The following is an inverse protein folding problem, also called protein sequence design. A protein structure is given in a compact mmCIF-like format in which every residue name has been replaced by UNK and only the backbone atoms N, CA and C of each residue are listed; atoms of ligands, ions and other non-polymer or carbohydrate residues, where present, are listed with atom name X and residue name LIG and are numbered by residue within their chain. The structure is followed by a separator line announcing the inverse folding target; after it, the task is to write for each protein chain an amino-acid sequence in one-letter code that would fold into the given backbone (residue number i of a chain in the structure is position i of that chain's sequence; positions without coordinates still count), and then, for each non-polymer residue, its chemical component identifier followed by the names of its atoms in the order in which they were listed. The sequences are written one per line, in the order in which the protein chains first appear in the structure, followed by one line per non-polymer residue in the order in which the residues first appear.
data_IF_812012850239
#
_entry.id   IF_812012850239
#
_cell.length_a   1.000
_cell.length_b   1.000
_cell.length_c   1.000
_cell.angle_alpha   90.00
_cell.angle_beta   90.00
_cell.angle_gamma   90.00
#
_symmetry.space_group_name_H-M   'P 1'
#
loop_
_entity.id
_entity.type
_entity.pdbx_description
1 polymer ?
#
# COMPACT_ATOMS: atom_id res chain seq x y z
N UNK A 1 -5.55 18.52 5.68
CA UNK A 1 -6.65 17.83 6.88
C UNK A 1 -7.12 18.54 6.90
N UNK A 2 -7.32 19.94 7.86
CA UNK A 2 -9.13 20.77 8.01
C UNK A 2 -9.79 20.40 6.87
N UNK A 3 -9.06 21.31 5.62
CA UNK A 3 -9.98 21.71 4.38
C UNK A 3 -10.40 20.37 3.78
N UNK A 4 -10.00 19.15 3.52
CA UNK A 4 -10.55 18.11 3.22
C UNK A 4 -11.59 17.65 4.09
N UNK A 5 -11.46 17.46 5.48
CA UNK A 5 -12.42 17.66 6.75
C UNK A 5 -13.68 18.47 6.57
N UNK A 6 -13.31 19.40 6.38
CA UNK A 6 -14.60 20.91 6.28
C UNK A 6 -15.56 20.25 4.70
N UNK A 7 -14.45 19.59 3.69
CA UNK A 7 -15.14 19.66 2.48
C UNK A 7 -15.72 18.33 2.53
N UNK A 8 -15.70 17.45 3.43
CA UNK A 8 -15.97 16.15 3.60
C UNK A 8 -17.56 16.53 4.43
N UNK A 9 -17.59 17.58 5.14
CA UNK A 9 -18.70 17.68 6.03
C UNK A 9 -19.43 18.09 5.35
N UNK A 10 -19.27 19.27 4.37
CA UNK A 10 -19.89 20.23 3.14
C UNK A 10 -21.14 19.03 2.02
N UNK A 11 -19.67 18.19 1.60
CA UNK A 11 -20.11 17.28 0.69
C UNK A 11 -21.49 15.91 1.61
N UNK A 12 -21.38 15.91 3.13
CA UNK A 12 -22.19 15.04 3.41
C UNK A 12 -23.73 14.94 2.78
N UNK A 13 -24.20 13.92 2.26
CA UNK A 13 -25.49 14.08 2.00
C UNK A 13 -26.52 14.68 3.32
N UNK A 14 -28.14 14.96 2.91
CA UNK A 14 -28.52 15.24 4.06
C UNK A 14 -29.34 13.82 4.41
N UNK A 15 -29.71 14.00 5.52
CA UNK A 15 -30.22 12.34 5.71
C UNK A 15 -31.46 11.80 5.09
N UNK A 16 -32.49 12.41 4.41
CA UNK A 16 -32.90 12.09 3.21
C UNK A 16 -32.00 11.56 1.80
N UNK A 17 -31.24 11.80 1.64
CA UNK A 17 -30.67 11.40 0.63
C UNK A 17 -29.23 10.31 0.69
N UNK A 18 -29.63 9.98 2.17
CA UNK A 18 -28.25 9.00 3.09
C UNK A 18 -28.67 8.16 2.47
N UNK A 19 -28.17 7.08 1.86
CA UNK A 19 -28.28 5.43 2.04
C UNK A 19 -27.53 4.82 3.36
N UNK A 20 -28.45 4.50 4.03
CA UNK A 20 -28.05 4.05 5.66
C UNK A 20 -28.01 2.51 5.27
N UNK A 21 -26.53 2.12 5.28
CA UNK A 21 -26.47 0.43 5.61
C UNK A 21 -27.24 -0.34 6.54
N UNK A 22 -28.41 -1.08 5.98
CA UNK A 22 -29.17 -1.83 7.29
C UNK A 22 -28.89 -2.76 7.53
N UNK A 23 -28.64 -3.15 9.28
CA UNK A 23 -28.24 -4.63 9.79
C UNK A 23 -28.10 -5.97 9.09
N UNK A 24 -29.51 -6.06 8.44
CA UNK A 24 -29.15 -7.32 8.00
C UNK A 24 -28.42 -7.22 6.50
N UNK A 25 -28.10 -6.35 5.82
CA UNK A 25 -27.09 -6.48 5.26
C UNK A 25 -25.62 -6.30 5.33
N UNK A 26 -25.58 -6.48 6.94
CA UNK A 26 -23.96 -6.46 7.53
C UNK A 26 -24.16 -7.93 7.64
N UNK A 27 -25.24 -8.43 7.96
CA UNK A 27 -24.99 -9.79 7.94
C UNK A 27 -25.21 -10.66 6.79
N UNK A 28 -25.24 -10.22 5.49
CA UNK A 28 -24.98 -10.56 4.23
C UNK A 28 -23.55 -10.84 3.92
N UNK A 29 -22.10 -9.89 5.11
CA UNK A 29 -20.89 -9.94 4.78
C UNK A 29 -20.59 -11.12 5.45
N UNK A 30 -20.16 -11.84 4.68
CA UNK A 30 -19.19 -13.68 4.75
C UNK A 30 -17.61 -12.89 4.97
N UNK A 31 -17.78 -12.55 6.05
CA UNK A 31 -16.32 -12.49 6.79
C UNK A 31 -15.67 -14.12 6.23
N UNK A 32 -14.27 -13.93 6.05
CA UNK A 32 -13.73 -15.83 6.15
C UNK A 32 -14.21 -16.55 7.35
N UNK A 33 -15.06 -17.66 7.05
CA UNK A 33 -15.21 -18.55 7.63
C UNK A 33 -13.96 -19.69 7.86
N UNK A 34 -13.32 -19.92 9.17
CA UNK A 34 -12.24 -20.68 9.51
C UNK A 34 -12.84 -22.64 9.20
N UNK A 35 -12.34 -23.11 8.35
CA UNK A 35 -12.72 -24.56 8.23
C UNK A 35 -12.80 -25.21 9.29
N UNK A 36 -13.81 -26.16 9.70
CA UNK A 36 -14.37 -26.66 10.54
C UNK A 36 -13.17 -27.81 11.01
N UNK A 37 -12.34 -28.30 12.28
CA UNK A 37 -11.74 -28.95 12.89
C UNK A 37 -12.67 -30.43 12.79
N UNK A 38 -11.82 -31.26 12.40
CA UNK A 38 -12.49 -32.53 11.78
C UNK A 38 -12.53 -33.22 13.05
N UNK A 39 -13.54 -34.28 12.98
CA UNK A 39 -14.13 -34.63 14.47
C UNK A 39 -13.02 -36.37 14.69
N UNK A 40 -12.55 -36.73 13.71
CA UNK A 40 -11.61 -37.76 13.69
C UNK A 40 -10.74 -37.97 12.52
N UNK A 41 -9.64 -38.33 13.23
CA UNK A 41 -8.22 -38.33 12.65
C UNK A 41 -8.23 -39.44 11.23
N UNK A 42 -7.88 -38.86 10.10
CA UNK A 42 -8.31 -39.81 8.77
C UNK A 42 -7.04 -40.30 8.66
N UNK A 43 -5.49 -39.84 9.05
CA UNK A 43 -4.43 -39.88 9.02
C UNK A 43 -3.84 -39.15 9.99
N UNK A 44 -2.63 -39.52 10.06
CA UNK A 44 -1.00 -38.47 10.66
C UNK A 44 -1.18 -37.16 10.19
N UNK A 45 -1.40 -37.03 9.04
CA UNK A 45 -0.99 -35.86 8.22
C UNK A 45 -2.67 -35.08 8.67
N UNK A 46 -3.46 -35.56 8.65
CA UNK A 46 -4.61 -34.60 9.52
C UNK A 46 -4.59 -33.76 11.00
N UNK A 47 -3.78 -34.73 11.79
CA UNK A 47 -3.52 -34.73 12.75
C UNK A 47 -2.48 -33.05 12.77
N UNK A 48 -1.53 -33.65 11.97
CA UNK A 48 -0.52 -32.05 12.16
C UNK A 48 -1.11 -31.14 11.55
N UNK A 49 -1.92 -30.64 10.43
CA UNK A 49 -2.55 -30.08 9.99
C UNK A 49 -3.26 -29.54 10.80
N UNK A 50 -3.94 -29.59 12.22
CA UNK A 50 -4.58 -28.85 13.01
C UNK A 50 -3.82 -29.20 14.29
N UNK A 51 -2.57 -29.33 14.70
CA UNK A 51 -1.57 -29.25 15.70
C UNK A 51 -1.29 -27.99 16.03
N UNK A 52 -1.76 -26.90 16.75
CA UNK A 52 -0.98 -25.47 17.08
C UNK A 52 0.36 -25.71 17.09
N UNK A 53 0.97 -26.67 17.43
CA UNK A 53 2.63 -26.89 18.14
C UNK A 53 3.42 -26.04 16.63
N UNK A 54 2.98 -26.39 15.77
CA UNK A 54 4.20 -26.46 14.69
C UNK A 54 4.04 -24.66 14.29
N UNK A 55 3.00 -23.71 14.30
CA UNK A 55 2.76 -22.38 14.26
C UNK A 55 3.07 -21.90 15.32
N UNK A 56 3.03 -22.36 16.66
CA UNK A 56 3.40 -21.68 17.55
C UNK A 56 5.43 -21.76 17.84
N UNK A 57 5.68 -22.99 17.07
CA UNK A 57 7.34 -23.34 16.92
C UNK A 57 8.01 -21.91 15.51
N UNK A 58 7.06 -21.78 15.11
CA UNK A 58 7.56 -21.26 13.61
C UNK A 58 7.24 -19.49 14.31
N UNK A 59 6.50 -19.39 14.66
CA UNK A 59 6.59 -18.00 15.38
C UNK A 59 7.67 -17.58 16.35
N UNK A 60 8.04 -18.61 17.25
CA UNK A 60 8.75 -18.37 18.27
C UNK A 60 10.37 -18.29 17.58
N UNK A 61 10.39 -19.14 16.43
CA UNK A 61 11.90 -18.78 15.68
C UNK A 61 11.46 -17.46 15.03
N UNK A 62 10.75 -17.14 14.13
CA UNK A 62 10.49 -16.20 13.63
C UNK A 62 10.89 -14.65 14.65
N UNK A 63 10.28 -14.80 16.41
CA UNK A 63 10.33 -13.84 17.17
C UNK A 63 11.65 -13.80 17.62
N UNK A 64 12.57 -14.82 18.25
CA UNK A 64 13.46 -14.95 18.05
C UNK A 64 14.84 -14.15 16.93
N UNK A 65 14.43 -14.68 15.68
CA UNK A 65 15.31 -13.67 14.26
C UNK A 65 14.95 -12.22 14.72
N UNK A 66 13.76 -11.94 14.87
CA UNK A 66 13.45 -10.52 14.67
C UNK A 66 14.44 -9.71 16.39
N UNK A 67 14.30 -10.48 17.36
CA UNK A 67 15.05 -9.90 18.82
C UNK A 67 15.52 -9.99 18.17
N UNK A 68 17.16 -10.81 18.12
CA UNK A 68 18.21 -11.03 17.25
C UNK A 68 18.49 -9.94 16.15
N UNK A 69 17.73 -9.37 15.07
CA UNK A 69 18.25 -8.23 14.46
C UNK A 69 17.89 -6.87 15.05
N UNK A 70 16.86 -6.74 16.20
CA UNK A 70 16.90 -5.25 16.44
C UNK A 70 18.05 -5.51 17.45
N UNK A 71 18.36 -6.14 18.08
CA UNK A 71 19.82 -6.45 18.67
C UNK A 71 20.67 -6.42 18.82
N UNK A 72 20.89 -6.67 17.50
CA UNK A 72 22.14 -6.48 16.84
C UNK A 72 22.47 -5.19 15.60
N UNK A 73 21.44 -4.86 14.93
CA UNK A 73 21.50 -4.18 14.08
C UNK A 73 20.61 -2.71 13.93
N UNK A 74 20.07 -2.51 15.19
CA UNK A 74 19.35 -1.30 15.77
C UNK A 74 17.86 -1.24 14.53
N UNK A 75 17.57 -0.14 14.67
CA UNK A 75 16.22 0.07 14.03
C UNK A 75 16.38 0.02 12.32
N UNK A 76 16.99 -1.08 11.88
CA UNK A 76 17.16 -1.71 10.31
C UNK A 76 15.90 -2.12 10.46
N UNK A 77 15.02 -1.24 9.80
CA UNK A 77 13.63 -1.88 9.31
C UNK A 77 13.26 -2.11 7.65
N UNK A 78 13.92 -3.09 7.23
CA UNK A 78 13.46 -3.06 5.84
C UNK A 78 12.05 -3.91 5.76
N UNK A 79 11.64 -3.35 4.15
CA UNK A 79 10.46 -4.31 3.69
C UNK A 79 10.25 -6.15 4.33
N UNK A 80 11.21 -6.52 4.14
CA UNK A 80 11.44 -7.78 4.43
C UNK A 80 11.67 -8.05 5.96
N UNK A 81 12.00 -7.36 6.49
CA UNK A 81 12.04 -7.46 8.17
C UNK A 81 10.06 -7.40 8.44
N UNK A 82 9.67 -6.65 7.96
CA UNK A 82 7.88 -5.96 8.04
C UNK A 82 7.44 -7.43 7.39
N UNK A 83 7.74 -7.89 6.48
CA UNK A 83 6.81 -8.51 6.05
C UNK A 83 7.12 -10.24 6.63
N UNK A 84 7.88 -10.54 6.98
CA UNK A 84 8.02 -11.41 8.12
C UNK A 84 7.84 -11.29 9.34
N UNK A 85 7.94 -10.27 9.88
CA UNK A 85 7.60 -9.92 11.32
C UNK A 85 5.91 -10.48 10.93
N UNK A 86 5.17 -9.60 9.83
CA UNK A 86 3.66 -9.69 9.26
C UNK A 86 3.31 -11.19 8.87
N UNK A 87 3.95 -12.07 8.34
CA UNK A 87 3.88 -13.62 8.47
C UNK A 87 3.68 -14.40 9.87
N UNK A 88 5.01 -14.35 10.34
CA UNK A 88 4.87 -14.67 12.01
C UNK A 88 3.82 -14.41 12.71
N UNK A 89 3.22 -13.04 13.01
CA UNK A 89 1.72 -12.44 13.47
C UNK A 89 0.64 -13.58 12.50
N UNK A 90 0.55 -13.60 11.31
CA UNK A 90 -0.46 -14.15 10.55
C UNK A 90 -0.54 -15.77 10.96
N UNK A 91 0.55 -16.59 11.19
CA UNK A 91 0.73 -17.79 11.68
C UNK A 91 0.11 -17.87 13.36
N UNK A 92 0.73 -17.16 13.66
CA UNK A 92 -0.07 -17.39 15.07
C UNK A 92 -1.04 -16.95 15.54
N UNK A 93 -1.86 -15.95 14.36
CA UNK A 93 -3.12 -15.32 14.81
C UNK A 93 -4.12 -16.35 13.89
N UNK A 94 -3.47 -17.54 13.30
CA UNK A 94 -4.52 -18.47 12.60
C UNK A 94 -4.63 -20.01 13.42
N UNK A 95 -3.60 -20.05 14.41
CA UNK A 95 -3.57 -20.99 15.47
C UNK A 95 -2.68 -22.26 15.03
N UNK A 96 -3.41 -22.30 14.06
CA UNK A 96 -3.35 -24.12 13.39
C UNK A 96 -3.09 -23.77 11.87
N UNK A 97 -1.74 -24.23 11.55
CA UNK A 97 -1.41 -24.63 9.92
C UNK A 97 -2.66 -24.55 8.61
N UNK A 98 -3.92 -25.67 9.09
CA UNK A 98 -4.41 -25.57 8.15
C UNK A 98 -5.29 -24.22 7.90
N UNK A 99 -5.59 -24.08 9.11
CA UNK A 99 -6.51 -22.57 9.34
C UNK A 99 -5.53 -21.45 8.61
N UNK A 100 -4.77 -21.16 8.74
CA UNK A 100 -3.73 -20.20 8.18
C UNK A 100 -3.61 -20.39 6.73
N UNK A 101 -3.57 -21.48 6.05
CA UNK A 101 -3.61 -22.25 4.55
C UNK A 101 -4.33 -21.49 4.06
N UNK A 102 -5.86 -22.06 4.44
CA UNK A 102 -6.98 -22.14 3.91
C UNK A 102 -7.58 -20.55 4.20
N UNK A 103 -7.22 -19.73 4.57
CA UNK A 103 -7.29 -18.08 5.04
C UNK A 103 -6.11 -17.59 3.73
N UNK A 104 -5.60 -18.52 3.46
CA UNK A 104 -4.49 -17.28 2.92
C UNK A 104 -4.68 -18.16 1.15
N UNK A 105 -4.81 -19.32 0.81
CA UNK A 105 -5.35 -19.61 -0.25
C UNK A 105 -6.76 -18.88 -0.83
N UNK A 106 -7.85 -18.37 0.21
CA UNK A 106 -9.17 -17.31 0.15
C UNK A 106 -8.68 -15.72 0.48
N UNK A 107 -7.98 -15.46 1.00
CA UNK A 107 -7.09 -13.94 0.80
C UNK A 107 -6.77 -13.64 -0.41
N UNK A 108 -5.89 -14.94 -1.04
CA UNK A 108 -5.37 -14.91 -2.37
C UNK A 108 -6.14 -15.03 -3.56
N UNK A 109 -7.82 -14.93 -3.53
CA UNK A 109 -8.46 -14.76 -4.33
C UNK A 109 -9.01 -13.56 -4.22
N UNK A 110 -8.68 -12.41 -3.06
CA UNK A 110 -8.93 -11.35 -3.40
C UNK A 110 -7.49 -10.30 -3.75
N UNK A 111 -6.21 -11.10 -3.54
CA UNK A 111 -5.20 -10.26 -4.22
C UNK A 111 -4.75 -10.56 -5.69
N UNK A 112 -5.09 -11.67 -6.04
CA UNK A 112 -4.60 -12.57 -7.41
C UNK A 112 -4.60 -11.36 -8.51
N UNK A 113 -5.18 -10.01 -8.79
CA UNK A 113 -4.85 -9.12 -9.36
C UNK A 113 -3.98 -8.42 -9.41
N UNK A 114 -3.29 -8.52 -8.09
CA UNK A 114 -2.12 -7.66 -7.50
C UNK A 114 -0.97 -8.20 -7.98
N UNK A 115 -1.14 -9.72 -7.38
CA UNK A 115 0.10 -10.68 -7.87
C UNK A 115 0.34 -10.96 -9.25
N UNK A 116 -0.41 -10.97 -9.63
CA UNK A 116 -0.04 -10.32 -11.44
C UNK A 116 0.68 -9.22 -11.99
N UNK A 117 0.63 -8.48 -11.59
CA UNK A 117 0.51 -7.01 -11.64
C UNK A 117 2.61 -6.94 -11.36
N UNK A 118 2.58 -7.49 -10.23
CA UNK A 118 4.34 -7.45 -9.99
C UNK A 118 5.65 -7.85 -10.60
N UNK A 119 5.26 -8.71 -11.73
CA UNK A 119 6.34 -8.87 -12.09
C UNK A 119 6.34 -8.18 -13.75
N UNK A 120 5.29 -7.00 -13.62
CA UNK A 120 5.82 -6.21 -14.86
C UNK A 120 6.12 -4.94 -14.04
N UNK A 121 6.09 -5.00 -12.80
CA UNK A 121 6.83 -4.00 -12.10
C UNK A 121 7.84 -4.23 -12.05
N UNK A 122 8.55 -5.48 -11.41
CA UNK A 122 9.80 -5.88 -11.91
C UNK A 122 10.34 -5.97 -13.05
N UNK A 123 9.78 -5.75 -14.12
CA UNK A 123 10.13 -5.61 -15.40
C UNK A 123 10.64 -4.14 -16.43
N UNK A 124 9.71 -3.55 -15.41
CA UNK A 124 9.60 -2.12 -15.31
C UNK A 124 11.41 -1.67 -14.47
N UNK A 125 11.26 -1.86 -13.71
CA UNK A 125 12.60 -1.73 -12.25
C UNK A 125 13.64 -2.02 -13.50
N UNK A 126 13.74 -3.79 -14.10
CA UNK A 126 14.81 -4.08 -14.81
C UNK A 126 15.12 -3.04 -15.93
N UNK A 127 13.98 -2.62 -16.33
CA UNK A 127 14.75 -1.44 -17.61
C UNK A 127 15.64 -0.28 -17.23
N UNK A 128 14.85 -0.03 -15.90
CA UNK A 128 15.45 1.52 -15.14
C UNK A 128 16.95 1.05 -14.79
N UNK A 129 16.89 -0.07 -14.41
CA UNK A 129 18.31 -0.95 -13.67
C UNK A 129 19.51 -1.01 -14.38
N UNK A 130 18.84 -1.92 -15.67
CA UNK A 130 19.98 -2.41 -16.60
C UNK A 130 20.15 -1.64 -17.85
N UNK A 131 19.19 -0.45 -18.28
CA UNK A 131 19.82 0.33 -18.91
C UNK A 131 19.77 1.78 -19.12
N UNK A 132 20.27 2.85 -20.13
CA UNK A 132 20.87 3.90 -19.82
C UNK A 132 19.01 4.94 -19.29
N UNK A 133 18.28 4.21 -19.07
CA UNK A 133 16.95 5.11 -18.61
C UNK A 133 16.54 5.71 -17.97
N UNK A 134 17.41 5.27 -16.78
CA UNK A 134 17.74 6.16 -15.35
C UNK A 134 18.61 7.43 -15.95
N UNK A 135 19.37 7.31 -16.26
CA UNK A 135 20.56 8.45 -16.83
C UNK A 135 19.60 9.77 -17.45
N UNK A 136 18.68 9.02 -18.60
CA UNK A 136 17.59 10.03 -19.16
C UNK A 136 17.13 10.60 -18.50
N UNK A 137 16.06 9.05 -17.97
CA UNK A 137 15.12 10.41 -16.75
C UNK A 137 15.98 11.42 -15.41
N UNK A 138 17.33 10.83 -14.93
CA UNK A 138 17.92 12.03 -13.91
C UNK A 138 17.90 13.23 -14.74
N UNK A 139 18.44 13.45 -15.78
CA UNK A 139 18.94 14.40 -17.03
C UNK A 139 17.86 15.47 -17.08
N UNK A 140 16.46 14.64 -17.85
CA UNK A 140 15.48 15.41 -17.34
C UNK A 140 14.83 16.13 -16.74
N UNK A 141 14.60 15.83 -15.26
CA UNK A 141 14.36 16.32 -14.13
C UNK A 141 15.25 16.99 -13.86
N UNK A 142 16.58 17.32 -13.68
CA UNK A 142 17.32 18.07 -14.08
C UNK A 142 17.11 19.33 -14.85
N UNK A 143 16.78 18.56 -15.97
CA UNK A 143 17.07 20.03 -17.24
C UNK A 143 15.42 21.07 -17.12
N UNK A 144 14.45 20.08 -16.22
CA UNK A 144 13.08 20.94 -16.18
C UNK A 144 12.78 21.41 -14.76
N UNK A 145 13.69 21.22 -13.83
CA UNK A 145 13.86 21.83 -12.33
C UNK A 145 15.00 22.70 -12.00
N UNK A 146 14.26 22.98 -11.29
CA UNK A 146 15.28 24.48 -9.74
C UNK A 146 14.89 23.64 -8.95
N UNK A 147 15.61 23.20 -7.75
CA UNK A 147 15.55 23.39 -5.98
C UNK A 147 14.43 23.49 -6.12
N UNK A 148 13.77 24.54 -5.90
CA UNK A 148 12.32 24.85 -5.52
C UNK A 148 11.04 24.06 -6.33
N UNK A 149 10.75 23.86 -7.70
CA UNK A 149 10.51 23.19 -8.65
C UNK A 149 10.49 21.97 -8.36
N UNK A 150 11.60 21.36 -8.16
CA UNK A 150 12.04 19.82 -8.37
C UNK A 150 10.33 18.55 -7.27
N UNK A 151 10.24 19.25 -6.31
CA UNK A 151 9.65 18.64 -5.33
C UNK A 151 7.78 18.81 -5.93
N UNK A 152 7.42 19.56 -6.70
CA UNK A 152 6.49 19.58 -6.95
C UNK A 152 6.27 18.76 -8.76
N UNK A 153 7.78 18.59 -9.13
CA UNK A 153 7.64 17.94 -10.39
C UNK A 153 7.48 16.59 -10.13
N UNK A 154 7.99 16.11 -8.90
CA UNK A 154 8.43 14.11 -8.62
C UNK A 154 6.51 14.30 -7.97
N UNK A 155 6.21 14.97 -7.29
CA UNK A 155 4.41 15.13 -6.86
C UNK A 155 3.65 14.47 -8.22
N UNK A 156 3.73 15.60 -9.39
CA UNK A 156 3.08 15.03 -10.13
C UNK A 156 3.03 13.70 -10.72
N UNK A 157 4.89 13.64 -11.14
CA UNK A 157 4.86 12.53 -11.74
C UNK A 157 4.26 11.58 -11.30
N UNK A 158 5.29 11.16 -9.75
CA UNK A 158 5.06 10.44 -8.79
C UNK A 158 3.32 10.06 -9.04
N UNK A 159 2.62 10.34 -8.55
CA UNK A 159 0.82 10.32 -8.70
C UNK A 159 0.60 9.85 -10.32
N UNK A 160 0.81 10.33 -11.08
CA UNK A 160 1.21 9.70 -12.30
C UNK A 160 1.06 8.16 -12.78
N UNK A 161 2.26 8.31 -12.42
CA UNK A 161 3.04 6.50 -11.97
C UNK A 161 2.45 5.46 -11.39
N UNK A 162 1.83 6.13 -10.39
CA UNK A 162 1.30 5.59 -8.76
C UNK A 162 -0.01 5.05 -9.67
N UNK A 163 -0.43 5.09 -11.26
CA UNK A 163 -1.75 4.56 -11.74
C UNK A 163 -1.02 3.07 -12.63
N UNK A 164 0.28 3.62 -13.21
CA UNK A 164 0.83 2.10 -13.92
C UNK A 164 1.75 1.25 -12.80
N UNK A 165 1.74 1.95 -11.55
CA UNK A 165 2.70 1.01 -10.16
C UNK A 165 1.93 1.38 -9.12
N UNK A 166 0.32 0.85 -8.94
CA UNK A 166 -0.21 1.04 -7.48
C UNK A 166 0.36 -0.17 -6.40
N UNK A 167 1.75 0.52 -6.04
CA UNK A 167 2.15 0.29 -4.94
C UNK A 167 3.57 0.45 -4.58
N UNK A 168 3.37 1.69 -3.42
CA UNK A 168 4.22 2.36 -2.80
C UNK A 168 5.72 1.60 -2.73
N UNK A 169 5.93 0.55 -2.03
CA UNK A 169 7.23 -0.25 -2.37
C UNK A 169 7.51 -0.48 -3.74
N UNK A 170 6.96 -0.55 -4.45
CA UNK A 170 7.21 -1.07 -5.78
C UNK A 170 7.30 -0.03 -6.75
N UNK A 171 6.89 1.00 -6.52
CA UNK A 171 7.31 2.49 -7.06
C UNK A 171 8.37 2.54 -6.75
N UNK A 172 8.61 3.01 -5.25
CA UNK A 172 9.84 3.38 -5.04
C UNK A 172 11.07 2.93 -5.71
N UNK A 173 10.78 1.44 -5.43
CA UNK A 173 12.17 0.54 -6.41
C UNK A 173 12.69 0.82 -7.51
N UNK A 174 11.11 1.04 -8.44
CA UNK A 174 11.66 1.85 -9.89
C UNK A 174 12.05 3.11 -9.90
N UNK A 175 11.56 4.25 -9.26
CA UNK A 175 11.95 5.33 -9.31
C UNK A 175 12.78 6.50 -8.80
N UNK A 176 13.27 5.49 -7.44
CA UNK A 176 14.58 5.90 -6.72
C UNK A 176 15.54 5.74 -7.18
N UNK A 177 16.21 4.75 -8.60
CA UNK A 177 17.44 4.94 -9.07
C UNK A 177 17.69 6.52 -9.98
N UNK A 178 16.52 7.33 -10.49
CA UNK A 178 16.72 8.16 -10.91
C UNK A 178 16.12 9.61 -10.14
N UNK A 179 14.90 9.67 -9.03
CA UNK A 179 14.76 10.72 -8.77
C UNK A 179 16.14 11.32 -7.16
N UNK A 180 16.56 10.10 -6.86
CA UNK A 180 17.70 10.91 -5.98
C UNK A 180 18.89 11.27 -6.62
N UNK A 181 19.26 10.35 -7.97
CA UNK A 181 20.74 11.25 -7.96
C UNK A 181 20.05 12.52 -8.71
N UNK A 182 18.93 12.95 -9.37
CA UNK A 182 18.20 14.56 -9.66
C UNK A 182 17.68 15.33 -8.71
N UNK A 183 17.72 14.49 -7.53
CA UNK A 183 17.19 15.37 -6.38
C UNK A 183 19.11 15.79 -5.84
N UNK A 184 20.49 14.68 -5.90
CA UNK A 184 21.61 15.47 -5.69
C UNK A 184 22.13 16.48 -6.24
N UNK A 185 21.67 16.23 -7.48
CA UNK A 185 22.05 17.12 -8.84
C UNK A 185 21.54 18.82 -8.38
N UNK A 186 20.26 18.83 -8.01
CA UNK A 186 19.80 19.86 -8.03
C UNK A 186 19.97 20.31 -5.83
N UNK A 187 20.72 19.37 -5.32
CA UNK A 187 20.72 20.11 -3.95
C UNK A 187 19.50 20.23 -3.38
N UNK A 188 18.61 19.30 -3.73
CA UNK A 188 17.58 19.12 -2.72
C UNK A 188 17.86 18.27 -1.86
N UNK A 189 17.40 18.00 -0.27
CA UNK A 189 17.64 17.15 0.48
C UNK A 189 17.13 15.68 0.66
N UNK A 190 17.48 14.96 1.17
CA UNK A 190 16.93 13.47 0.82
C UNK A 190 15.61 13.32 1.42
N UNK A 191 15.12 13.81 2.72
CA UNK A 191 14.37 13.91 3.41
C UNK A 191 13.14 14.07 2.71
N UNK A 192 12.91 15.35 2.35
CA UNK A 192 12.10 15.86 1.57
C UNK A 192 12.07 15.59 0.15
N UNK A 193 12.85 14.24 -0.37
CA UNK A 193 12.69 13.74 -1.71
C UNK A 193 11.89 12.27 -1.52
N UNK A 194 12.29 12.20 -0.21
CA UNK A 194 11.59 11.12 0.20
C UNK A 194 9.91 11.32 0.44
N UNK A 195 9.53 12.15 1.02
CA UNK A 195 8.61 12.54 1.77
C UNK A 195 7.42 13.07 0.67
N UNK A 196 8.60 13.83 -0.44
CA UNK A 196 7.70 14.24 -1.68
C UNK A 196 7.37 12.83 -2.76
N UNK A 197 7.99 11.94 -2.95
CA UNK A 197 7.50 10.75 -3.37
C UNK A 197 6.52 9.66 -2.31
N UNK A 198 6.60 9.97 -0.52
CA UNK A 198 5.40 9.39 -0.46
C UNK A 198 4.30 9.50 -0.19
N UNK A 199 3.92 11.87 -0.66
CA UNK A 199 2.99 11.77 -1.15
C UNK A 199 2.48 12.04 -2.41
N UNK A 200 3.51 11.22 -3.27
CA UNK A 200 2.86 11.51 -5.16
C UNK A 200 2.31 10.44 -4.92
N UNK A 201 2.73 9.12 -4.26
CA UNK A 201 2.53 7.50 -4.30
C UNK A 201 0.88 8.03 -3.64
N UNK A 202 0.61 8.41 -2.57
CA UNK A 202 -0.76 8.76 -1.87
C UNK A 202 -1.49 9.37 -2.74
N UNK A 203 -1.12 10.36 -3.85
CA UNK A 203 -2.09 11.18 -4.65
C UNK A 203 -2.84 10.77 -5.28
N UNK A 204 -2.50 9.82 -6.22
CA UNK A 204 -4.13 9.23 -6.87
C UNK A 204 -4.90 7.99 -6.45
N UNK A 205 -4.38 7.70 -4.84
CA UNK A 205 -5.58 6.82 -4.36
C UNK A 205 -6.60 7.53 -3.49
N UNK A 206 -6.54 9.08 -3.27
CA UNK A 206 -7.94 9.68 -3.11
C UNK A 206 -8.59 9.29 -4.51
N UNK A 207 -8.39 8.96 -5.81
CA UNK A 207 -9.47 8.60 -7.34
C UNK A 207 -9.75 7.14 -7.46
N UNK A 208 -8.53 6.31 -7.06
CA UNK A 208 -8.57 4.66 -6.72
C UNK A 208 -8.60 4.58 -5.32
N UNK A 209 -9.83 4.30 -4.69
CA UNK A 209 -9.42 3.55 -3.21
C UNK A 209 -10.01 2.12 -3.15
N UNK A 210 -8.65 1.68 -3.83
CA UNK A 210 -8.75 0.11 -3.07
C UNK A 210 -9.21 -0.44 -1.95
N UNK A 211 -8.92 0.63 -0.72
CA UNK A 211 -9.78 0.81 0.41
C UNK A 211 -11.35 0.33 0.49
N UNK A 212 -11.44 1.00 -0.44
CA UNK A 212 -13.30 0.90 -0.77
C UNK A 212 -14.08 -0.09 -1.14
N UNK A 213 -13.48 -0.99 -1.67
CA UNK A 213 -13.94 -2.34 -2.45
C UNK A 213 -15.05 -2.95 -1.20
N UNK A 214 -14.29 -3.09 -0.37
CA UNK A 214 -14.99 -4.17 0.79
C UNK A 214 -16.24 -3.42 1.19
N UNK A 215 -16.09 -1.98 1.57
CA UNK A 215 -17.25 -1.16 1.80
C UNK A 215 -18.54 -1.15 0.69
N UNK A 216 -17.95 -0.74 -0.24
CA UNK A 216 -18.95 -0.50 -1.68
C UNK A 216 -19.37 -2.22 -1.92
N UNK A 217 -18.95 -3.28 -1.63
CA UNK A 217 -19.53 -4.89 -2.15
C UNK A 217 -20.83 -4.65 -0.85
N UNK A 218 -20.64 -4.06 0.41
CA UNK A 218 -21.45 -3.82 1.61
C UNK A 218 -22.49 -3.35 1.18
N UNK A 219 -22.29 -2.17 0.41
CA UNK A 219 -22.78 -0.54 0.12
C UNK A 219 -24.36 -1.50 -1.11
N UNK A 220 -23.07 -2.39 -1.66
CA UNK A 220 -23.78 -2.65 -2.87
C UNK A 220 -23.61 -1.60 -4.26
N UNK A 221 -22.85 -0.97 -3.78
CA UNK A 221 -22.28 0.72 -5.20
C UNK A 221 -21.36 -0.28 -5.74
N UNK A 222 -21.27 0.61 -6.80
CA UNK A 222 -19.94 0.17 -7.46
C UNK A 222 -19.11 1.55 -7.62
N UNK A 223 -17.99 1.23 -7.87
CA UNK A 223 -17.06 1.71 -8.05
C UNK A 223 -17.60 3.53 -8.75
N UNK A 224 -18.70 3.57 -9.36
CA UNK A 224 -18.76 4.84 -10.27
C UNK A 224 -19.43 5.43 -9.63
N UNK A 225 -20.00 4.65 -8.67
CA UNK A 225 -21.07 5.19 -7.59
C UNK A 225 -20.59 6.54 -7.01
N UNK A 226 -19.46 6.38 -6.42
CA UNK A 226 -18.71 7.20 -5.28
C UNK A 226 -17.90 8.31 -6.42
N UNK A 227 -17.44 8.09 -7.64
CA UNK A 227 -16.31 8.32 -8.25
C UNK A 227 -16.01 10.09 -8.26
N UNK A 228 -17.52 10.66 -8.12
CA UNK A 228 -17.72 11.99 -8.08
C UNK A 228 -17.75 12.56 -6.93
N UNK A 229 -17.54 12.11 -5.77
CA UNK A 229 -16.83 12.25 -4.61
C UNK A 229 -15.34 12.16 -4.51
N UNK A 230 -14.88 11.04 -5.19
CA UNK A 230 -13.52 10.75 -4.98
C UNK A 230 -12.70 12.11 -5.92
N UNK A 231 -13.09 12.34 -6.79
CA UNK A 231 -12.69 13.52 -7.82
C UNK A 231 -12.88 14.57 -6.96
N UNK A 232 -13.86 15.24 -6.77
CA UNK A 232 -14.07 16.52 -5.50
C UNK A 232 -12.72 17.14 -4.68
N UNK A 233 -12.63 15.40 -3.89
CA UNK A 233 -11.33 15.34 -2.53
C UNK A 233 -10.26 15.21 -3.77
N UNK A 234 -10.01 14.47 -4.64
CA UNK A 234 -8.56 14.76 -4.94
C UNK A 234 -8.51 15.68 -5.49
N UNK A 235 -9.12 16.96 -6.49
CA UNK A 235 -8.96 17.81 -6.85
C UNK A 235 -8.66 19.09 -5.70
N UNK A 236 -9.43 19.45 -4.64
CA UNK A 236 -9.10 20.21 -3.33
C UNK A 236 -7.83 19.60 -2.98
N UNK A 237 -7.57 18.22 -2.94
CA UNK A 237 -5.74 17.66 -2.45
C UNK A 237 -5.11 17.97 -2.87
N UNK A 238 -5.04 17.56 -4.36
CA UNK A 238 -3.88 18.16 -4.89
C UNK A 238 -3.73 19.35 -5.88
N UNK A 239 -4.45 20.23 -5.21
CA UNK A 239 -3.96 21.90 -5.32
C UNK A 239 -3.31 22.19 -4.56
N UNK A 240 -3.73 21.67 -3.08
CA UNK A 240 -3.68 22.20 -1.89
C UNK A 240 -2.14 21.46 -1.66
N UNK A 241 -1.69 20.27 -1.95
CA UNK A 241 -0.71 19.53 -1.88
C UNK A 241 0.38 20.21 -3.12
N UNK A 242 0.09 20.47 -4.41
CA UNK A 242 1.41 20.31 -5.49
C UNK A 242 1.79 22.36 -4.69
N UNK A 243 0.63 23.22 -3.80
CA UNK A 243 0.98 24.49 -3.78
C UNK A 243 1.74 24.28 -2.30
N UNK A 244 1.86 23.12 -1.65
CA UNK A 244 2.54 23.23 -0.26
C UNK A 244 4.36 22.46 -1.12
N UNK A 245 4.04 21.68 -1.96
CA UNK A 245 5.77 21.23 -2.84
C UNK A 245 6.32 22.35 -3.24
N UNK A 246 4.99 23.02 -4.04
CA UNK A 246 5.79 24.37 -4.75
C UNK A 246 6.49 25.49 -3.67
N UNK A 247 5.69 25.89 -2.68
CA UNK A 247 6.02 27.10 -1.82
C UNK A 247 6.64 26.94 -0.80
N UNK A 248 6.42 25.54 -0.03
CA UNK A 248 7.16 25.10 0.78
C UNK A 248 7.99 23.87 1.47
N UNK A 249 8.97 23.57 0.74
CA UNK A 249 10.19 22.94 0.63
C UNK A 249 11.03 22.51 1.93
N UNK A 250 10.61 21.42 2.82
CA UNK A 250 11.65 21.51 3.94
C UNK A 250 13.10 21.06 3.39
N UNK A 251 13.98 21.86 4.09
CA UNK A 251 15.71 21.47 4.01
C UNK A 251 16.02 20.84 4.44
N UNK A 252 15.53 19.56 4.71
CA UNK A 252 16.09 18.48 5.96
C UNK A 252 16.43 17.59 4.80
#
# INVERSE_FOLDING_TARGET
MVVVTILMALMHPRPEKAFVVKPELMNQLKLYEAPPKPTQWGSPSDWMNWWPGFNIIIFIGIAIWLIWHFSTKGVELTLNVINFAFLGLGILFHWRPWSFLKATEDAGKAVWGIVIQFPFYAGIFGLFRFTELSVAFTNAFVAISTPQTFPLWIYWYGGLLNYLIPSGGGEWAVVAPYIVPAAKKLGVGMGTTIVTFAWSDMMTDMIQPFWAIAMLAVAKLHFRDIMGWLLMVFFVYWIITSLAFLFFIPNW
#
